data_IF_430834333899
#
_entry.id   IF_430834333899
#
_cell.length_a   1.000
_cell.length_b   1.000
_cell.length_c   1.000
_cell.angle_alpha   90.00
_cell.angle_beta   90.00
_cell.angle_gamma   90.00
#
_symmetry.space_group_name_H-M   'P 1'
#
loop_
_entity.id
_entity.type
_entity.pdbx_description
1 polymer ?
#
# COMPACT_ATOMS: atom_id res chain seq x y z
N UNK A 1 -1.80 11.35 22.48
CA UNK A 1 -1.17 9.88 21.47
C UNK A 1 -2.61 9.60 21.44
N UNK A 2 -2.44 8.88 20.21
CA UNK A 2 -3.68 8.05 19.83
C UNK A 2 -4.48 6.81 20.88
N UNK A 3 -5.56 6.65 21.17
CA UNK A 3 -6.00 5.57 21.88
C UNK A 3 -6.34 4.07 20.79
N UNK A 4 -5.47 3.25 21.41
CA UNK A 4 -5.89 2.27 20.73
C UNK A 4 -7.19 1.46 21.46
N UNK A 5 -8.13 1.11 20.35
CA UNK A 5 -9.42 0.51 20.98
C UNK A 5 -9.30 -1.18 19.97
N UNK A 6 -8.37 -2.21 20.39
CA UNK A 6 -8.58 -3.54 19.44
C UNK A 6 -9.78 -4.50 19.51
N UNK A 7 -9.58 -5.14 18.19
CA UNK A 7 -10.77 -5.84 18.22
C UNK A 7 -10.44 -6.93 17.88
N UNK A 8 -10.49 -8.07 18.46
CA UNK A 8 -9.96 -9.19 18.11
C UNK A 8 -10.75 -9.93 16.78
N UNK A 9 -9.73 -9.93 15.70
CA UNK A 9 -10.31 -10.06 14.27
C UNK A 9 -9.71 -11.86 14.15
N UNK A 10 -10.22 -12.47 13.37
CA UNK A 10 -9.87 -13.96 12.97
C UNK A 10 -8.47 -13.89 12.24
N UNK A 11 -7.44 -15.16 12.43
CA UNK A 11 -5.88 -14.50 11.86
C UNK A 11 -6.73 -15.16 9.96
N UNK A 12 -6.04 -14.51 9.58
CA UNK A 12 -5.93 -15.04 8.15
C UNK A 12 -4.70 -15.07 7.43
N UNK A 13 -4.46 -16.46 6.33
CA UNK A 13 -3.63 -16.75 5.56
C UNK A 13 -3.69 -16.22 4.32
N UNK A 14 -2.50 -15.71 3.80
CA UNK A 14 -2.23 -15.37 2.14
C UNK A 14 -1.04 -16.19 1.87
N UNK A 15 -1.92 -16.90 0.69
CA UNK A 15 -0.88 -17.46 -0.43
C UNK A 15 -0.69 -16.75 -1.55
N UNK A 16 0.39 -16.69 -2.61
CA UNK A 16 0.19 -16.39 -3.88
C UNK A 16 0.24 -17.84 -4.80
N UNK A 17 -0.91 -17.14 -5.61
CA UNK A 17 -1.11 -18.24 -6.54
C UNK A 17 -1.17 -17.91 -7.67
N UNK A 18 -0.25 -18.55 -9.06
CA UNK A 18 0.03 -17.87 -10.32
C UNK A 18 -0.10 -16.00 -10.72
N UNK A 19 0.49 -15.27 -9.78
CA UNK A 19 0.99 -14.11 -9.32
C UNK A 19 0.06 -13.25 -8.39
N UNK A 20 -1.17 -14.36 -8.35
CA UNK A 20 -1.99 -13.44 -7.53
C UNK A 20 -1.81 -13.94 -6.18
N UNK A 21 -1.92 -12.85 -4.99
CA UNK A 21 -2.20 -13.00 -4.21
C UNK A 21 -3.55 -13.50 -3.41
N UNK A 22 -4.16 -14.24 -2.94
CA UNK A 22 -5.08 -14.72 -2.39
C UNK A 22 -4.77 -14.99 -0.76
N UNK A 23 -6.63 -14.81 -0.02
CA UNK A 23 -6.81 -14.60 1.46
C UNK A 23 -7.73 -15.80 1.56
N UNK A 24 -6.99 -16.45 2.38
CA UNK A 24 -7.83 -17.86 2.77
C UNK A 24 -8.66 -17.72 4.23
N UNK A 25 -9.85 -17.64 3.96
CA UNK A 25 -11.35 -17.77 5.22
C UNK A 25 -10.53 -18.64 5.97
N UNK A 26 -11.16 -18.17 7.52
CA UNK A 26 -11.14 -19.97 8.53
C UNK A 26 -12.10 -21.11 8.36
N UNK A 27 -13.07 -20.91 7.04
CA UNK A 27 -14.29 -21.72 6.42
C UNK A 27 -12.87 -22.45 5.10
N UNK A 28 -11.49 -22.27 4.69
CA UNK A 28 -10.81 -22.50 3.75
C UNK A 28 -11.56 -22.35 2.05
N UNK A 29 -12.10 -20.72 2.39
CA UNK A 29 -12.08 -20.33 0.86
C UNK A 29 -11.31 -19.55 0.58
N UNK A 30 -11.33 -19.29 -0.58
CA UNK A 30 -10.08 -17.89 -1.07
C UNK A 30 -10.27 -17.30 -1.88
N UNK A 31 -9.88 -15.52 -1.61
CA UNK A 31 -10.19 -14.56 -2.04
C UNK A 31 -9.11 -14.16 -2.58
N UNK A 32 -8.96 -13.14 -3.47
CA UNK A 32 -8.21 -12.59 -4.44
C UNK A 32 -7.97 -10.76 -3.63
N UNK A 33 -7.36 -10.18 -3.59
CA UNK A 33 -7.83 -8.49 -3.14
C UNK A 33 -8.19 -7.75 -3.61
N UNK A 34 -9.02 -7.00 -2.62
CA UNK A 34 -9.70 -5.87 -3.35
C UNK A 34 -8.89 -4.83 -4.45
N UNK A 35 -7.48 -4.73 -4.54
CA UNK A 35 -7.09 -4.12 -5.35
C UNK A 35 -6.84 -4.97 -7.17
N UNK A 36 -6.58 -7.00 -6.62
CA UNK A 36 -7.12 -7.59 -8.00
C UNK A 36 -8.38 -7.32 -9.12
N UNK A 37 -9.36 -7.47 -7.80
CA UNK A 37 -10.67 -7.12 -8.23
C UNK A 37 -11.54 -5.82 -9.27
N UNK A 38 -10.66 -4.88 -8.98
CA UNK A 38 -10.39 -3.68 -9.09
C UNK A 38 -9.48 -3.39 -10.38
N UNK A 39 -8.65 -4.26 -10.46
CA UNK A 39 -7.84 -4.12 -11.66
C UNK A 39 -8.51 -4.53 -13.00
N UNK A 40 -9.29 -5.49 -13.08
CA UNK A 40 -10.01 -5.70 -14.09
C UNK A 40 -10.73 -4.09 -15.07
N UNK A 41 -11.07 -3.16 -13.70
CA UNK A 41 -12.12 -2.01 -14.34
C UNK A 41 -11.23 -0.96 -15.58
N UNK A 42 -11.85 -0.22 -15.93
CA UNK A 42 -11.58 1.00 -17.22
C UNK A 42 -9.71 1.35 -17.27
N UNK A 43 -9.23 0.54 -17.80
CA UNK A 43 -7.72 1.54 -18.25
C UNK A 43 -7.59 2.55 -19.14
N UNK A 44 -8.37 2.71 -19.99
CA UNK A 44 -8.63 3.70 -21.43
C UNK A 44 -7.75 5.15 -20.62
N UNK A 45 -7.80 5.72 -19.97
CA UNK A 45 -7.39 6.76 -19.57
C UNK A 45 -6.03 6.90 -19.32
N UNK A 46 -5.76 6.00 -18.25
CA UNK A 46 -4.30 5.80 -17.92
C UNK A 46 -3.23 4.89 -19.31
N UNK A 47 -3.87 4.61 -20.31
CA UNK A 47 -3.20 3.93 -21.16
C UNK A 47 -2.80 5.02 -22.49
N UNK A 48 -3.93 5.87 -22.58
CA UNK A 48 -3.85 7.26 -23.41
C UNK A 48 -2.74 7.75 -22.84
N UNK A 49 -2.82 8.16 -21.64
CA UNK A 49 -1.36 9.13 -20.67
C UNK A 49 -0.37 8.38 -21.13
N UNK A 50 0.21 7.06 -20.54
CA UNK A 50 1.14 6.30 -20.89
C UNK A 50 1.70 6.80 -22.15
N UNK A 51 0.60 6.86 -23.33
CA UNK A 51 1.60 6.59 -24.77
C UNK A 51 1.64 8.15 -24.54
N UNK A 52 0.66 9.23 -24.51
CA UNK A 52 1.23 10.56 -24.33
C UNK A 52 2.49 10.96 -23.98
N UNK A 53 2.94 10.36 -23.00
CA UNK A 53 3.99 10.89 -22.11
C UNK A 53 5.07 10.02 -22.60
N UNK A 54 5.21 9.17 -23.24
CA UNK A 54 6.32 7.60 -23.31
C UNK A 54 5.99 7.14 -21.95
N UNK A 55 6.96 5.58 -22.12
CA UNK A 55 6.99 4.85 -21.79
C UNK A 55 7.91 5.11 -20.35
N UNK A 56 9.10 5.21 -21.02
CA UNK A 56 10.73 5.54 -19.41
C UNK A 56 9.68 6.69 -18.91
N UNK A 57 8.95 8.11 -19.01
CA UNK A 57 8.97 8.84 -17.97
C UNK A 57 7.13 8.35 -17.50
N UNK A 58 6.45 7.59 -18.30
CA UNK A 58 5.56 6.85 -17.56
C UNK A 58 5.48 5.82 -16.30
N UNK A 59 6.82 5.33 -16.70
CA UNK A 59 7.60 3.98 -15.57
C UNK A 59 8.27 4.96 -14.24
N UNK A 60 8.64 5.85 -14.69
CA UNK A 60 9.71 7.17 -13.92
C UNK A 60 8.52 8.03 -12.92
N UNK A 61 7.17 8.06 -13.53
CA UNK A 61 6.70 9.12 -12.52
C UNK A 61 5.53 7.39 -11.81
N UNK A 62 5.16 6.96 -12.43
CA UNK A 62 4.85 5.94 -11.65
C UNK A 62 5.52 5.71 -10.42
N UNK A 63 6.90 5.11 -10.68
CA UNK A 63 7.51 5.00 -9.71
C UNK A 63 7.73 5.45 -8.31
N UNK A 64 8.06 7.15 -9.13
CA UNK A 64 8.16 7.79 -7.67
C UNK A 64 6.96 7.81 -6.82
N UNK A 65 5.30 7.87 -7.81
CA UNK A 65 4.75 7.90 -6.75
C UNK A 65 3.72 6.86 -6.04
N UNK A 66 4.66 5.92 -6.63
CA UNK A 66 4.23 4.15 -5.76
C UNK A 66 5.41 4.97 -4.75
N UNK A 67 6.74 5.08 -4.83
CA UNK A 67 7.42 4.80 -3.60
C UNK A 67 7.18 6.04 -2.65
N UNK A 68 6.75 7.06 -2.94
CA UNK A 68 6.12 8.36 -2.19
C UNK A 68 4.95 7.90 -1.24
N UNK A 69 3.84 7.16 -2.07
CA UNK A 69 2.59 6.64 -1.47
C UNK A 69 3.15 5.66 -0.03
N UNK A 70 4.40 4.66 -0.06
CA UNK A 70 4.56 3.77 0.15
C UNK A 70 4.93 4.65 1.65
N UNK A 71 6.07 5.40 1.60
CA UNK A 71 6.53 6.60 2.39
C UNK A 71 5.28 6.83 3.85
N UNK A 72 4.26 8.03 2.64
CA UNK A 72 3.39 8.30 3.48
C UNK A 72 2.43 7.45 3.98
N UNK A 73 2.55 6.16 3.73
CA UNK A 73 1.29 5.28 4.58
C UNK A 73 2.15 5.06 6.13
N UNK A 74 3.58 4.84 5.21
CA UNK A 74 4.55 4.17 6.66
C UNK A 74 4.36 5.46 7.63
N UNK A 75 4.53 6.61 7.67
CA UNK A 75 4.32 7.39 8.30
C UNK A 75 3.28 8.12 9.14
N UNK A 76 1.81 7.45 8.56
CA UNK A 76 0.83 7.49 9.08
C UNK A 76 0.26 6.12 9.98
N UNK A 77 1.01 4.90 9.61
CA UNK A 77 0.84 3.61 10.69
C UNK A 77 2.03 3.92 11.75
N UNK A 78 3.16 4.47 11.69
CA UNK A 78 3.92 5.16 12.76
C UNK A 78 3.39 6.25 13.45
N UNK A 79 2.64 7.17 13.14
CA UNK A 79 1.79 8.24 13.81
C UNK A 79 0.64 7.58 14.76
N UNK A 80 -0.13 6.84 14.32
CA UNK A 80 -0.99 5.75 14.82
C UNK A 80 -0.28 5.26 16.62
N UNK A 81 0.75 4.34 15.98
CA UNK A 81 1.28 3.53 16.79
C UNK A 81 2.52 4.60 17.83
N UNK A 82 2.47 5.44 17.53
CA UNK A 82 3.00 6.77 18.51
C UNK A 82 4.84 6.60 18.39
N UNK A 83 5.18 6.53 17.12
CA UNK A 83 6.42 6.01 17.60
C UNK A 83 7.07 7.66 17.21
N UNK A 84 6.38 7.91 16.62
CA UNK A 84 7.16 10.26 17.18
C UNK A 84 7.19 10.32 18.72
N UNK A 85 6.20 10.14 19.61
CA UNK A 85 6.77 10.15 21.30
C UNK A 85 7.63 8.73 21.63
N UNK A 86 7.06 7.56 21.22
CA UNK A 86 8.08 6.78 22.09
C UNK A 86 9.36 6.39 21.49
N UNK A 87 9.65 6.49 20.22
CA UNK A 87 10.78 6.63 19.10
C UNK A 87 11.15 7.71 18.73
N UNK A 88 11.06 8.94 19.09
CA UNK A 88 11.33 10.51 17.92
C UNK A 88 12.83 10.33 17.15
N UNK A 89 13.59 9.99 17.72
CA UNK A 89 14.80 9.84 16.69
C UNK A 89 14.37 8.98 15.04
N UNK A 90 13.69 7.74 15.40
CA UNK A 90 13.16 7.56 14.29
C UNK A 90 12.36 8.29 13.52
N UNK A 91 11.12 8.53 14.06
CA UNK A 91 10.13 9.62 13.83
C UNK A 91 10.80 10.68 12.63
N UNK A 92 12.39 11.38 13.16
CA UNK A 92 12.93 11.87 12.56
C UNK A 92 13.46 11.33 11.03
N UNK A 93 13.38 10.38 11.07
CA UNK A 93 13.91 9.99 9.63
C UNK A 93 12.68 9.84 8.34
N UNK A 94 11.16 9.98 8.77
CA UNK A 94 10.55 10.49 7.93
C UNK A 94 10.50 11.66 7.51
N UNK A 95 11.38 12.55 7.35
CA UNK A 95 11.53 14.01 7.26
C UNK A 95 12.82 13.83 6.07
N UNK A 96 13.83 13.04 5.57
CA UNK A 96 14.42 12.59 4.81
C UNK A 96 13.86 12.00 3.57
N UNK A 97 12.10 11.53 3.49
CA UNK A 97 11.67 11.57 2.71
C UNK A 97 10.80 12.18 1.52
N UNK A 98 10.85 13.36 2.10
CA UNK A 98 9.62 14.59 1.70
C UNK A 98 10.35 15.82 1.74
N UNK A 99 11.34 15.81 1.97
CA UNK A 99 12.17 17.05 1.83
C UNK A 99 13.76 17.00 0.96
#
# INVERSE_FOLDING_TARGET
MFNHEPVELPTITATTTDGVRLYETPEGNKYPSITTILSVRNKKGLMEWRKRVGEEVAKYVSGKAAARGTKVHLMCEDYLNHVNVNWPHKWEEHKKDFF
#
